data_IF_143333013216
#
_entry.id   IF_143333013216
#
_cell.length_a   1.000
_cell.length_b   1.000
_cell.length_c   1.000
_cell.angle_alpha   90.00
_cell.angle_beta   90.00
_cell.angle_gamma   90.00
#
_symmetry.space_group_name_H-M   'P 1'
#
loop_
_entity.id
_entity.type
_entity.pdbx_description
1 polymer ?
#
# COMPACT_ATOMS: atom_id res chain seq x y z
N UNK A 1 18.40 -1.32 -82.52
CA UNK A 1 17.38 -2.34 -82.11
C UNK A 1 17.95 -2.72 -80.84
N UNK A 2 17.22 -2.64 -80.18
CA UNK A 2 16.16 -2.13 -79.41
C UNK A 2 16.41 -1.72 -77.75
N UNK A 3 15.85 -0.71 -77.56
CA UNK A 3 15.46 0.27 -75.98
C UNK A 3 14.74 -0.96 -75.19
N UNK A 4 15.68 -1.15 -73.66
CA UNK A 4 14.94 -1.61 -72.83
C UNK A 4 14.75 -0.40 -71.71
N UNK A 5 13.66 -0.05 -71.36
CA UNK A 5 13.02 0.88 -70.57
C UNK A 5 13.76 0.90 -69.03
N UNK A 6 13.46 2.01 -68.43
CA UNK A 6 14.04 2.39 -66.98
C UNK A 6 12.80 2.52 -66.55
N UNK A 7 12.34 1.18 -65.62
CA UNK A 7 11.41 1.36 -64.62
C UNK A 7 11.74 2.48 -63.56
N UNK A 8 10.89 3.54 -63.53
CA UNK A 8 10.78 4.37 -62.18
C UNK A 8 10.64 4.00 -60.99
N UNK A 9 11.60 4.17 -60.49
CA UNK A 9 11.36 4.04 -59.00
C UNK A 9 10.80 4.76 -58.09
N UNK A 10 9.35 4.13 -57.33
CA UNK A 10 8.96 5.64 -56.64
C UNK A 10 9.04 5.08 -55.54
N UNK A 11 9.54 5.88 -54.68
CA UNK A 11 9.81 6.29 -53.35
C UNK A 11 8.55 5.64 -52.43
N UNK A 12 8.77 4.65 -51.68
CA UNK A 12 7.85 4.38 -50.43
C UNK A 12 7.51 5.52 -49.41
N UNK A 13 6.24 6.26 -49.41
CA UNK A 13 6.32 7.44 -47.93
C UNK A 13 7.03 6.52 -46.71
N UNK A 14 7.64 7.52 -45.93
CA UNK A 14 7.91 7.11 -44.98
C UNK A 14 6.40 6.56 -43.54
N UNK A 15 7.09 5.88 -42.94
CA UNK A 15 5.90 5.12 -41.87
C UNK A 15 5.13 5.79 -41.57
N UNK A 16 5.60 7.14 -40.80
CA UNK A 16 4.55 8.09 -40.27
C UNK A 16 3.45 8.91 -40.91
N UNK A 17 3.83 8.97 -42.06
CA UNK A 17 2.82 9.92 -43.21
C UNK A 17 1.63 8.77 -43.16
N UNK A 18 1.75 7.85 -43.10
CA UNK A 18 0.78 6.40 -43.47
C UNK A 18 0.06 6.20 -41.81
N UNK A 19 0.23 6.45 -40.82
CA UNK A 19 0.01 6.81 -39.48
C UNK A 19 -0.40 7.63 -39.13
N UNK A 20 -0.48 8.91 -39.66
CA UNK A 20 -0.96 10.23 -39.73
C UNK A 20 -2.58 10.48 -41.03
N UNK A 21 -2.12 9.53 -41.63
CA UNK A 21 -3.70 9.50 -42.72
C UNK A 21 -4.32 8.25 -42.32
N UNK A 22 -4.02 7.19 -41.38
CA UNK A 22 -4.96 6.37 -40.46
C UNK A 22 -5.33 7.23 -39.30
N UNK A 23 -5.00 8.03 -38.92
CA UNK A 23 -5.12 8.90 -38.05
C UNK A 23 -6.08 10.18 -38.14
N UNK A 24 -6.00 10.54 -39.03
CA UNK A 24 -6.84 11.32 -39.73
C UNK A 24 -7.94 10.91 -40.35
N UNK A 25 -8.41 9.52 -40.39
CA UNK A 25 -9.44 9.11 -40.77
C UNK A 25 -10.45 8.70 -39.60
N UNK A 26 -9.67 8.83 -38.56
CA UNK A 26 -10.38 8.30 -37.48
C UNK A 26 -11.19 9.80 -36.45
N UNK A 27 -10.65 10.96 -36.58
CA UNK A 27 -11.23 12.11 -36.66
C UNK A 27 -11.57 12.60 -37.71
N UNK A 28 -12.65 12.55 -37.98
CA UNK A 28 -13.57 13.59 -38.75
C UNK A 28 -14.75 14.83 -37.59
N UNK A 29 -14.85 15.79 -37.90
CA UNK A 29 -15.64 15.95 -37.21
C UNK A 29 -17.17 16.08 -37.85
N UNK A 30 -17.83 15.21 -37.63
CA UNK A 30 -19.30 14.96 -38.07
C UNK A 30 -20.25 15.93 -37.32
N UNK A 31 -20.71 17.10 -37.92
CA UNK A 31 -21.62 17.78 -38.11
C UNK A 31 -23.11 17.07 -38.64
N UNK A 32 -23.50 16.09 -37.59
CA UNK A 32 -24.41 15.60 -38.02
C UNK A 32 -25.19 15.61 -36.19
N UNK A 33 -26.08 16.10 -36.51
CA UNK A 33 -27.39 16.13 -35.16
C UNK A 33 -27.64 14.70 -35.29
N UNK A 34 -27.18 14.42 -34.46
CA UNK A 34 -27.24 12.68 -33.89
C UNK A 34 -28.47 12.34 -32.95
N UNK A 35 -29.15 12.24 -33.20
CA UNK A 35 -30.33 10.81 -32.98
C UNK A 35 -30.05 10.61 -31.35
N UNK A 36 -29.76 10.93 -30.39
CA UNK A 36 -29.22 10.35 -29.34
C UNK A 36 -29.77 8.77 -29.22
N UNK A 37 -28.72 7.95 -29.92
CA UNK A 37 -29.37 6.29 -29.37
C UNK A 37 -29.81 6.30 -28.19
N UNK A 38 -30.90 5.51 -27.75
CA UNK A 38 -31.47 5.31 -26.04
C UNK A 38 -30.08 4.33 -25.64
N UNK A 39 -29.61 4.56 -24.72
CA UNK A 39 -28.73 3.68 -24.02
C UNK A 39 -27.64 3.55 -24.24
N UNK A 40 -26.77 5.22 -24.12
CA UNK A 40 -25.54 5.44 -22.97
C UNK A 40 -25.20 5.32 -22.00
N UNK A 41 -24.15 4.39 -21.74
CA UNK A 41 -23.67 4.16 -21.04
C UNK A 41 -22.57 4.47 -19.90
N UNK A 42 -22.13 5.61 -18.60
CA UNK A 42 -20.83 5.89 -18.42
C UNK A 42 -20.30 4.69 -17.53
N UNK A 43 -18.94 4.42 -17.93
CA UNK A 43 -18.60 3.32 -17.72
C UNK A 43 -17.15 4.14 -17.30
N UNK A 44 -16.52 3.47 -15.60
CA UNK A 44 -15.21 3.73 -15.33
C UNK A 44 -14.28 2.72 -15.70
N UNK A 45 -12.93 2.88 -16.41
CA UNK A 45 -12.03 1.96 -16.22
C UNK A 45 -10.53 2.68 -15.43
N UNK A 46 -10.38 1.74 -14.93
CA UNK A 46 -9.12 1.48 -14.06
C UNK A 46 -7.67 0.59 -13.92
N UNK A 47 -8.16 -0.42 -15.06
CA UNK A 47 -7.66 -1.33 -14.94
C UNK A 47 -6.95 -1.43 -16.60
N UNK A 48 -7.00 -2.48 -17.38
CA UNK A 48 -6.64 -2.86 -18.63
C UNK A 48 -7.13 -2.01 -19.31
N UNK A 49 -8.36 -1.69 -19.48
CA UNK A 49 -9.23 -0.93 -20.41
C UNK A 49 -8.89 0.54 -20.58
N UNK A 50 -8.19 1.10 -19.61
CA UNK A 50 -7.27 2.39 -19.89
C UNK A 50 -6.54 2.25 -20.84
N UNK A 51 -6.15 1.21 -21.81
CA UNK A 51 -5.77 1.04 -23.13
C UNK A 51 -6.43 1.29 -24.16
N UNK A 52 -6.20 2.72 -24.51
CA UNK A 52 -7.01 3.18 -26.10
C UNK A 52 -7.28 1.99 -26.82
N UNK A 53 -6.20 1.26 -27.27
CA UNK A 53 -6.38 -0.01 -28.47
C UNK A 53 -7.30 -0.77 -28.01
N UNK A 54 -7.16 -1.71 -26.72
CA UNK A 54 -8.63 -2.65 -26.03
C UNK A 54 -9.32 -1.61 -26.38
N UNK A 55 -9.73 -0.51 -25.42
CA UNK A 55 -10.78 0.00 -25.80
C UNK A 55 -11.86 -0.20 -27.67
N UNK A 56 -10.94 0.36 -28.21
CA UNK A 56 -11.07 0.56 -29.43
C UNK A 56 -11.11 -1.03 -30.31
N UNK A 57 -10.93 -1.82 -29.90
CA UNK A 57 -10.98 -3.36 -30.09
C UNK A 57 -12.47 -3.97 -29.41
N UNK A 58 -12.68 -3.27 -28.01
CA UNK A 58 -13.80 -3.88 -27.02
C UNK A 58 -14.99 -3.57 -27.13
N UNK A 59 -14.88 -2.37 -27.36
CA UNK A 59 -16.24 -1.08 -27.85
C UNK A 59 -15.42 0.25 -28.46
N UNK A 60 -15.91 -0.73 -30.02
CA UNK A 60 -15.76 0.28 -31.46
C UNK A 60 -16.87 1.75 -30.93
N UNK A 61 -17.81 1.49 -30.04
CA UNK A 61 -18.73 2.76 -30.30
C UNK A 61 -18.46 3.74 -29.05
N UNK A 62 -17.58 3.18 -28.20
CA UNK A 62 -16.72 4.13 -27.26
C UNK A 62 -16.08 5.22 -27.32
N UNK A 63 -16.90 6.78 -26.55
CA UNK A 63 -16.36 7.72 -26.82
C UNK A 63 -16.05 8.64 -25.81
N UNK A 64 -15.34 9.80 -26.08
CA UNK A 64 -15.57 11.15 -24.76
C UNK A 64 -15.25 10.38 -23.47
N UNK A 65 -13.52 9.84 -23.81
CA UNK A 65 -12.86 9.37 -22.23
C UNK A 65 -12.66 10.80 -21.46
N UNK A 66 -12.98 10.29 -20.51
CA UNK A 66 -12.48 11.95 -19.24
C UNK A 66 -12.01 11.21 -18.24
N UNK A 67 -11.11 11.72 -17.78
CA UNK A 67 -10.71 11.27 -16.21
C UNK A 67 -11.57 11.94 -15.67
N UNK A 68 -10.86 10.66 -14.31
CA UNK A 68 -11.85 10.53 -13.28
C UNK A 68 -11.09 10.35 -11.63
N UNK A 69 -11.86 10.05 -10.86
CA UNK A 69 -11.53 9.82 -9.32
C UNK A 69 -12.73 8.81 -9.18
N UNK A 70 -12.65 7.55 -8.65
CA UNK A 70 -13.58 6.55 -7.48
C UNK A 70 -12.70 7.07 -6.08
N UNK A 71 -13.93 7.91 -5.30
CA UNK A 71 -13.16 8.13 -3.99
C UNK A 71 -13.76 6.88 -3.69
N UNK A 72 -12.91 6.91 -2.19
CA UNK A 72 -12.66 5.85 -0.80
C UNK A 72 -12.64 4.24 -0.97
N UNK A 73 -12.20 4.16 -2.23
CA UNK A 73 -11.87 3.38 -3.09
C UNK A 73 -10.29 2.83 -3.11
N UNK A 74 -9.51 1.44 -2.42
CA UNK A 74 -8.17 0.76 -2.92
C UNK A 74 -8.39 0.18 -4.14
N UNK A 75 -6.95 0.23 -4.87
CA UNK A 75 -6.98 -0.13 -6.22
C UNK A 75 -5.77 -1.65 -5.74
N UNK A 76 -5.90 -2.23 -6.37
CA UNK A 76 -4.85 -3.85 -6.70
C UNK A 76 -5.17 -4.16 -7.46
N UNK A 77 -4.06 -5.00 -7.46
CA UNK A 77 -4.02 -6.59 -8.45
C UNK A 77 -4.25 -7.87 -7.43
N UNK A 78 -5.25 -8.55 -8.04
CA UNK A 78 -5.37 -9.49 -6.83
C UNK A 78 -4.65 -11.22 -7.10
N UNK A 79 -5.16 -11.74 -6.74
CA UNK A 79 -4.12 -13.12 -7.00
C UNK A 79 -4.63 -14.04 -8.02
N UNK A 80 -5.50 -13.38 -9.42
CA UNK A 80 -5.57 -13.37 -10.52
C UNK A 80 -4.47 -12.92 -11.21
N UNK A 81 -3.82 -11.68 -10.82
CA UNK A 81 -3.31 -11.15 -11.44
C UNK A 81 -3.71 -10.09 -12.39
N UNK A 82 -4.68 -9.30 -11.62
CA UNK A 82 -5.61 -8.77 -12.85
C UNK A 82 -5.72 -7.36 -11.56
N UNK A 83 -6.26 -6.04 -12.02
CA UNK A 83 -6.52 -4.78 -11.22
C UNK A 83 -7.93 -5.33 -11.02
N UNK A 84 -8.38 -5.14 -9.47
CA UNK A 84 -9.59 -5.03 -9.16
C UNK A 84 -9.67 -3.28 -7.81
N UNK A 85 -10.72 -3.20 -7.47
CA UNK A 85 -11.05 -1.88 -6.36
C UNK A 85 -12.01 -2.33 -5.20
N UNK A 86 -11.62 -2.10 -3.72
CA UNK A 86 -12.18 -2.62 -2.95
C UNK A 86 -12.51 -0.74 -2.21
N UNK A 87 -13.93 -1.17 -1.37
CA UNK A 87 -14.05 -0.31 -0.51
C UNK A 87 -13.03 0.40 0.59
N UNK A 88 -12.19 1.48 0.85
CA UNK A 88 -11.64 1.63 1.88
C UNK A 88 -11.34 3.31 2.11
N UNK A 89 -11.96 3.47 3.11
CA UNK A 89 -11.73 5.10 3.66
C UNK A 89 -10.78 5.88 3.62
N UNK A 90 -10.70 6.88 2.81
CA UNK A 90 -9.83 7.80 2.62
C UNK A 90 -8.47 7.64 1.55
N UNK A 91 -9.18 6.68 0.81
CA UNK A 91 -8.34 6.19 -0.42
C UNK A 91 -9.25 6.76 -1.99
N UNK A 92 -8.16 7.04 -3.03
CA UNK A 92 -8.81 7.16 -4.12
C UNK A 92 -8.23 6.04 -5.41
N UNK A 93 -8.62 6.00 -6.34
CA UNK A 93 -8.33 5.11 -7.85
C UNK A 93 -8.47 6.23 -9.00
N UNK A 94 -7.76 6.84 -9.71
CA UNK A 94 -7.61 7.69 -10.86
C UNK A 94 -8.15 6.65 -12.00
N UNK A 95 -8.67 6.64 -12.74
CA UNK A 95 -9.24 6.55 -14.17
C UNK A 95 -9.64 7.30 -15.11
N UNK A 96 -10.49 6.76 -16.09
CA UNK A 96 -10.90 7.50 -16.86
C UNK A 96 -12.62 6.99 -17.27
N UNK A 97 -13.92 7.72 -17.60
CA UNK A 97 -14.64 7.22 -17.41
C UNK A 97 -15.29 7.58 -19.39
N UNK A 98 -16.06 6.28 -19.81
CA UNK A 98 -16.01 6.11 -21.32
C UNK A 98 -17.31 6.16 -21.43
N UNK A 99 -17.83 6.73 -22.38
CA UNK A 99 -18.84 6.67 -22.79
C UNK A 99 -19.72 5.62 -23.98
N UNK A 100 -20.32 4.20 -23.66
CA UNK A 100 -20.25 3.48 -24.15
C UNK A 100 -21.97 2.94 -24.78
N UNK A 101 -21.93 2.23 -26.06
CA UNK A 101 -23.20 1.97 -26.33
C UNK A 101 -23.64 0.70 -25.45
N UNK A 102 -25.13 0.27 -25.68
CA UNK A 102 -25.86 -0.90 -25.04
C UNK A 102 -24.79 -2.18 -25.76
N UNK A 103 -24.29 -2.04 -26.73
CA UNK A 103 -23.42 -3.22 -27.75
C UNK A 103 -22.05 -3.27 -27.31
N UNK A 104 -21.43 -2.17 -26.81
CA UNK A 104 -20.17 -1.93 -26.01
C UNK A 104 -20.55 -2.44 -24.44
N UNK A 105 -20.94 -2.47 -23.89
CA UNK A 105 -21.48 -2.72 -22.17
C UNK A 105 -22.03 -4.33 -22.55
N UNK A 106 -22.29 -4.95 -23.61
CA UNK A 106 -22.68 -6.73 -23.83
C UNK A 106 -21.39 -6.94 -23.82
N UNK A 107 -20.52 -6.56 -24.76
CA UNK A 107 -19.19 -6.81 -24.74
C UNK A 107 -18.46 -7.28 -23.87
N UNK A 108 -18.61 -5.74 -23.43
CA UNK A 108 -17.49 -5.85 -21.68
C UNK A 108 -17.94 -6.62 -20.56
N UNK A 109 -19.09 -7.15 -20.48
CA UNK A 109 -19.95 -7.91 -19.39
C UNK A 109 -18.99 -9.73 -20.14
N UNK A 110 -19.07 -9.65 -21.36
CA UNK A 110 -18.52 -11.08 -21.61
C UNK A 110 -17.05 -11.00 -21.68
N UNK A 111 -16.65 -9.92 -22.04
CA UNK A 111 -15.10 -10.03 -21.70
C UNK A 111 -14.69 -9.85 -20.20
N UNK A 112 -15.13 -9.37 -19.20
CA UNK A 112 -15.19 -9.43 -17.83
C UNK A 112 -15.37 -10.59 -16.87
N UNK A 113 -15.88 -11.10 -18.08
CA UNK A 113 -17.21 -12.67 -17.53
C UNK A 113 -18.18 -12.03 -16.08
N UNK A 114 -19.02 -11.18 -16.20
CA UNK A 114 -20.22 -11.16 -15.80
C UNK A 114 -20.90 -12.38 -15.61
N UNK A 115 -21.49 -12.59 -14.75
CA UNK A 115 -21.27 -12.02 -12.86
C UNK A 115 -20.49 -13.14 -12.23
N UNK A 116 -19.97 -13.91 -12.80
CA UNK A 116 -18.49 -15.10 -12.31
C UNK A 116 -17.42 -14.86 -11.96
N UNK A 117 -16.73 -13.82 -13.16
CA UNK A 117 -15.52 -13.22 -12.93
C UNK A 117 -15.51 -11.81 -12.14
N UNK A 118 -16.18 -10.94 -12.23
CA UNK A 118 -16.69 -9.38 -12.30
C UNK A 118 -17.94 -9.41 -11.68
N UNK A 119 -18.42 -8.77 -10.84
CA UNK A 119 -19.55 -8.03 -10.59
C UNK A 119 -19.88 -6.42 -11.01
N UNK A 120 -20.87 -6.33 -11.49
CA UNK A 120 -21.18 -4.43 -11.92
C UNK A 120 -21.36 -3.88 -11.23
N UNK A 121 -20.85 -2.87 -10.68
CA UNK A 121 -21.67 -2.04 -9.87
C UNK A 121 -21.81 -0.60 -10.18
N UNK A 122 -22.88 0.29 -10.23
CA UNK A 122 -23.26 1.59 -10.30
C UNK A 122 -22.60 2.50 -9.30
N UNK A 123 -21.41 2.97 -8.89
CA UNK A 123 -20.51 3.92 -8.52
C UNK A 123 -20.30 5.59 -8.70
N UNK A 124 -20.25 6.51 -7.53
CA UNK A 124 -20.15 7.61 -8.13
C UNK A 124 -18.68 8.13 -8.21
N UNK A 125 -18.33 8.68 -9.49
CA UNK A 125 -17.12 8.87 -9.61
C UNK A 125 -16.83 10.72 -9.77
N UNK A 126 -16.12 11.14 -9.47
CA UNK A 126 -15.40 12.20 -9.89
C UNK A 126 -14.92 12.53 -10.84
N UNK A 127 -15.55 13.70 -12.10
CA UNK A 127 -14.54 14.50 -13.38
C UNK A 127 -14.65 15.88 -13.04
N UNK A 128 -13.58 16.14 -13.92
CA UNK A 128 -13.27 18.08 -13.70
C UNK A 128 -14.99 18.92 -14.19
N UNK A 129 -15.78 17.88 -14.69
CA UNK A 129 -17.74 18.28 -14.73
C UNK A 129 -18.41 18.30 -13.14
N UNK A 130 -17.70 16.97 -12.35
CA UNK A 130 -18.64 17.59 -11.15
C UNK A 130 -18.76 15.57 -11.27
N UNK A 131 -19.45 15.13 -9.83
CA UNK A 131 -19.96 13.35 -9.88
C UNK A 131 -20.67 13.16 -10.84
N UNK A 132 -20.45 11.99 -11.19
CA UNK A 132 -21.60 10.94 -12.44
C UNK A 132 -21.35 9.99 -12.41
N UNK A 133 -22.53 9.24 -12.35
CA UNK A 133 -22.86 7.53 -11.77
C UNK A 133 -22.17 7.04 -12.92
N UNK A 134 -21.24 6.10 -12.85
CA UNK A 134 -20.37 5.04 -13.55
C UNK A 134 -20.48 3.46 -13.05
N UNK A 135 -20.41 2.98 -14.06
CA UNK A 135 -20.47 1.44 -14.29
C UNK A 135 -18.74 0.89 -13.82
N UNK A 136 -18.84 0.32 -12.81
CA UNK A 136 -17.58 -0.79 -11.87
C UNK A 136 -17.38 -1.65 -12.24
N UNK A 137 -16.56 -2.40 -13.00
CA UNK A 137 -16.03 -3.93 -13.04
C UNK A 137 -15.45 -3.77 -11.45
N UNK A 138 -15.76 -4.75 -10.79
CA UNK A 138 -15.39 -5.38 -9.75
C UNK A 138 -14.99 -6.99 -9.40
N UNK A 139 -13.82 -7.57 -8.84
CA UNK A 139 -13.58 -8.81 -8.83
C UNK A 139 -13.79 -8.75 -7.42
N UNK A 140 -14.35 -9.60 -6.77
CA UNK A 140 -14.50 -10.19 -5.21
C UNK A 140 -13.21 -10.66 -5.02
N UNK A 141 -12.35 -10.84 -5.22
CA UNK A 141 -11.22 -11.43 -4.87
C UNK A 141 -10.02 -10.34 -4.42
N UNK A 142 -9.65 -10.16 -3.54
CA UNK A 142 -9.11 -8.78 -2.71
C UNK A 142 -7.61 -8.93 -2.08
N UNK A 143 -7.08 -10.48 -2.35
CA UNK A 143 -5.85 -10.74 -2.20
C UNK A 143 -5.16 -10.49 -2.68
N UNK A 144 -4.21 -9.63 -2.56
CA UNK A 144 -2.94 -9.11 -3.61
C UNK A 144 -2.37 -9.77 -4.33
N UNK A 145 -1.98 -9.80 -5.15
CA UNK A 145 -0.82 -10.75 -6.19
C UNK A 145 0.08 -10.12 -7.11
N UNK A 146 1.06 -10.82 -8.15
CA UNK A 146 1.55 -10.45 -8.97
C UNK A 146 1.01 -10.03 -10.50
N UNK A 147 1.09 -8.74 -10.49
CA UNK A 147 0.36 -9.01 -12.66
C UNK A 147 0.84 -10.20 -13.28
N UNK A 148 -0.22 -10.66 -14.10
CA UNK A 148 0.15 -11.08 -15.52
C UNK A 148 1.03 -10.51 -16.16
N UNK A 149 2.28 -10.94 -17.18
CA UNK A 149 2.88 -10.32 -18.06
C UNK A 149 2.19 -9.47 -19.04
N UNK A 150 2.90 -8.74 -19.09
CA UNK A 150 2.02 -7.33 -19.88
C UNK A 150 1.17 -6.70 -19.58
N UNK A 151 0.60 -6.54 -18.52
CA UNK A 151 -0.34 -6.37 -17.86
C UNK A 151 -0.52 -4.71 -17.15
N UNK A 152 0.69 -4.55 -16.20
CA UNK A 152 0.82 -3.97 -15.38
C UNK A 152 1.06 -2.21 -16.82
N UNK A 153 2.02 -3.16 -17.12
CA UNK A 153 2.63 -2.34 -18.62
C UNK A 153 1.65 -1.56 -19.67
N UNK A 154 0.43 -2.29 -19.73
CA UNK A 154 -0.79 -2.13 -20.32
C UNK A 154 -1.53 -0.83 -19.53
N UNK A 155 -1.76 -1.06 -18.65
CA UNK A 155 -2.50 0.08 -17.26
C UNK A 155 -1.75 1.34 -17.13
N UNK A 156 -0.19 1.21 -16.98
CA UNK A 156 0.54 2.38 -16.92
C UNK A 156 0.81 2.94 -18.33
N UNK A 157 0.70 2.55 -19.87
CA UNK A 157 0.38 2.75 -20.78
C UNK A 157 -0.48 3.67 -20.86
N UNK A 158 -1.85 3.33 -20.86
CA UNK A 158 -3.03 3.55 -20.99
C UNK A 158 -2.88 4.95 -19.77
N UNK A 159 -2.79 4.72 -18.36
CA UNK A 159 -2.72 6.00 -17.59
C UNK A 159 -1.74 7.21 -17.78
N UNK A 160 -0.47 7.25 -18.50
CA UNK A 160 -0.05 8.11 -19.24
C UNK A 160 -0.66 8.55 -20.27
N UNK A 161 -0.95 7.91 -21.54
CA UNK A 161 -1.79 8.47 -22.62
C UNK A 161 -3.18 9.25 -22.23
N UNK A 162 -4.01 8.90 -21.33
CA UNK A 162 -5.23 9.91 -20.64
C UNK A 162 -4.37 10.83 -19.58
N UNK A 163 -2.87 10.82 -19.57
CA UNK A 163 -2.37 12.00 -18.40
C UNK A 163 -3.26 11.92 -17.42
N UNK A 164 -3.17 10.92 -16.63
CA UNK A 164 -3.13 10.43 -15.21
C UNK A 164 -2.08 11.07 -14.15
N UNK A 165 -2.39 11.78 -13.14
CA UNK A 165 -1.36 12.54 -11.94
C UNK A 165 -0.37 11.29 -11.87
N UNK A 166 1.11 11.94 -12.06
CA UNK A 166 2.28 11.15 -12.37
C UNK A 166 2.40 10.62 -10.63
N UNK A 167 1.64 11.19 -9.52
CA UNK A 167 2.33 10.19 -8.58
C UNK A 167 1.03 8.85 -8.54
N UNK A 168 -0.40 8.67 -9.47
CA UNK A 168 -0.85 7.63 -9.53
C UNK A 168 -0.45 6.70 -10.60
N UNK A 169 1.05 7.33 -11.06
CA UNK A 169 1.54 6.33 -12.04
C UNK A 169 2.68 5.50 -11.13
N UNK A 170 3.06 6.71 -10.65
CA UNK A 170 4.63 6.00 -9.93
C UNK A 170 3.89 5.04 -8.35
N UNK A 171 2.64 5.32 -8.46
CA UNK A 171 1.92 4.35 -7.65
C UNK A 171 1.76 2.99 -8.34
N UNK A 172 1.11 2.90 -9.12
CA UNK A 172 1.31 1.89 -10.37
C UNK A 172 2.40 0.84 -10.37
N UNK A 173 3.65 1.63 -11.21
CA UNK A 173 4.77 1.13 -10.66
C UNK A 173 5.21 0.28 -10.09
N UNK A 174 4.60 0.70 -8.39
CA UNK A 174 5.59 -0.36 -7.03
C UNK A 174 4.71 -1.66 -6.93
N UNK A 175 3.62 -1.52 -8.27
CA UNK A 175 3.32 -2.87 -8.27
C UNK A 175 4.03 -3.86 -9.17
N UNK A 176 4.96 -3.94 -10.15
CA UNK A 176 6.51 -4.51 -10.61
C UNK A 176 7.00 -5.53 -9.57
N UNK A 177 6.52 -7.02 -10.13
CA UNK A 177 7.52 -7.96 -9.18
C UNK A 177 9.05 -7.54 -9.19
N UNK A 178 9.70 -6.73 -10.01
CA UNK A 178 10.99 -6.90 -9.99
C UNK A 178 11.32 -5.68 -9.09
N UNK A 179 10.02 -5.23 -8.62
CA UNK A 179 10.74 -3.70 -7.20
C UNK A 179 10.55 -4.34 -5.76
N UNK A 180 9.71 -5.93 -6.05
CA UNK A 180 9.04 -6.26 -4.52
C UNK A 180 10.72 -7.08 -3.88
N UNK A 181 10.54 -6.71 -2.60
CA UNK A 181 11.78 -7.56 -1.77
C UNK A 181 11.68 -9.12 -2.37
N UNK A 182 12.86 -9.59 -2.50
CA UNK A 182 13.22 -10.82 -3.12
C UNK A 182 12.65 -11.66 -1.82
N UNK A 183 12.16 -12.65 -1.67
CA UNK A 183 12.03 -13.82 -0.72
C UNK A 183 13.35 -13.76 -0.33
N UNK A 184 13.24 -13.82 1.67
CA UNK A 184 14.78 -14.02 2.01
C UNK A 184 15.51 -15.71 1.48
N UNK A 185 16.80 -15.51 1.67
CA UNK A 185 17.58 -17.01 1.33
C UNK A 185 17.26 -17.63 2.55
N UNK A 186 16.92 -19.25 2.47
CA UNK A 186 17.59 -19.94 3.78
C UNK A 186 18.10 -19.58 4.91
N UNK A 187 18.75 -18.93 5.84
CA UNK A 187 20.03 -18.66 6.29
C UNK A 187 20.97 -19.83 6.19
N UNK A 188 22.34 -19.46 6.14
CA UNK A 188 23.47 -20.37 6.11
C UNK A 188 24.19 -19.98 7.56
N UNK A 189 23.94 -19.34 8.19
CA UNK A 189 24.43 -19.20 9.67
C UNK A 189 23.45 -19.57 10.95
N UNK A 190 23.87 -19.84 11.88
CA UNK A 190 23.25 -20.25 13.13
C UNK A 190 22.16 -18.88 13.62
N UNK A 191 21.10 -19.10 13.89
CA UNK A 191 20.31 -17.98 14.54
C UNK A 191 20.67 -17.77 16.13
N UNK A 192 20.95 -16.35 16.36
CA UNK A 192 21.68 -15.99 17.92
C UNK A 192 20.74 -16.52 18.76
N UNK A 193 21.05 -17.24 19.52
CA UNK A 193 20.10 -17.26 20.82
C UNK A 193 20.19 -16.39 21.72
N UNK A 194 20.87 -15.33 22.13
CA UNK A 194 20.88 -14.10 23.12
C UNK A 194 20.87 -13.23 22.46
N UNK A 195 20.69 -12.08 22.89
CA UNK A 195 21.04 -10.56 22.94
C UNK A 195 22.38 -10.29 22.64
N UNK A 196 23.02 -10.69 23.29
CA UNK A 196 24.60 -10.26 23.48
C UNK A 196 25.00 -11.02 21.69
N UNK A 197 24.50 -12.70 21.83
CA UNK A 197 24.83 -12.86 20.24
C UNK A 197 24.94 -12.09 19.24
N UNK A 198 23.50 -11.58 19.51
CA UNK A 198 22.16 -10.57 18.31
C UNK A 198 23.16 -9.28 18.01
N UNK A 199 24.08 -9.16 19.03
CA UNK A 199 24.72 -7.27 19.19
C UNK A 199 26.12 -7.43 18.70
N UNK A 200 26.69 -8.59 18.61
CA UNK A 200 27.51 -9.14 18.08
C UNK A 200 27.72 -9.41 16.66
N UNK A 201 26.76 -9.64 16.11
CA UNK A 201 26.62 -9.55 14.38
C UNK A 201 27.14 -8.21 13.60
N UNK A 202 27.33 -8.58 12.62
CA UNK A 202 27.90 -7.45 11.83
C UNK A 202 26.55 -7.28 11.15
N UNK A 203 26.77 -5.67 11.40
CA UNK A 203 25.88 -4.42 10.44
C UNK A 203 23.82 -4.33 11.58
N UNK A 204 24.54 -4.85 13.15
CA UNK A 204 23.11 -4.92 14.04
C UNK A 204 23.64 -3.36 14.55
N UNK A 205 22.65 -2.52 14.54
CA UNK A 205 22.79 -1.56 15.36
C UNK A 205 21.85 -1.43 16.68
N UNK A 206 22.46 -1.26 17.95
CA UNK A 206 21.68 -0.64 19.08
C UNK A 206 21.73 0.70 19.41
N UNK A 207 20.64 0.92 19.29
CA UNK A 207 20.17 2.86 19.98
C UNK A 207 19.51 2.79 21.29
N UNK A 208 19.61 3.61 21.85
CA UNK A 208 19.44 4.12 22.99
C UNK A 208 19.30 5.70 23.46
N UNK A 209 18.45 6.04 23.57
CA UNK A 209 18.45 7.84 23.94
C UNK A 209 17.40 7.87 24.94
N UNK A 210 17.48 8.42 26.01
CA UNK A 210 16.80 8.75 27.06
C UNK A 210 16.44 10.79 27.58
N UNK A 211 15.00 10.38 27.61
CA UNK A 211 14.76 11.91 27.77
C UNK A 211 13.21 11.71 28.75
N UNK A 212 12.38 11.36 28.57
CA UNK A 212 11.10 11.18 29.12
C UNK A 212 10.94 9.84 29.96
N UNK A 213 10.34 9.77 31.10
CA UNK A 213 9.91 8.53 31.58
C UNK A 213 9.08 7.35 30.73
N UNK A 214 8.32 7.78 29.70
CA UNK A 214 7.65 7.25 28.66
C UNK A 214 8.81 6.99 27.40
N UNK A 215 8.72 5.61 27.30
CA UNK A 215 9.31 4.90 26.20
C UNK A 215 8.65 4.43 25.06
N UNK A 216 9.51 4.20 23.53
CA UNK A 216 9.35 3.80 22.72
C UNK A 216 10.42 2.51 22.45
N UNK A 217 9.96 1.35 21.94
CA UNK A 217 10.99 -0.14 21.66
C UNK A 217 10.32 -0.57 20.38
N UNK A 218 11.97 -0.76 19.75
CA UNK A 218 11.71 -1.28 18.26
C UNK A 218 12.65 -2.18 18.02
N UNK A 219 12.61 -3.34 18.70
CA UNK A 219 13.31 -4.37 18.70
C UNK A 219 13.78 -5.24 17.57
N UNK A 220 13.23 -5.32 16.28
CA UNK A 220 13.27 -6.24 15.74
C UNK A 220 13.49 -4.93 14.11
N UNK A 221 13.65 -4.00 14.25
CA UNK A 221 13.70 -2.54 13.06
C UNK A 221 14.66 -2.82 12.21
N UNK A 222 14.78 -1.79 11.06
CA UNK A 222 15.76 -2.30 10.15
C UNK A 222 15.56 -3.19 9.15
N UNK A 223 15.82 -3.60 8.51
CA UNK A 223 15.58 -5.22 7.65
C UNK A 223 15.04 -6.39 8.13
N UNK A 224 14.43 -6.61 9.14
CA UNK A 224 13.83 -7.39 9.54
C UNK A 224 12.18 -7.20 10.07
N UNK A 225 11.80 -6.14 10.80
CA UNK A 225 10.37 -5.89 10.49
C UNK A 225 10.58 -4.10 10.16
N UNK A 226 10.96 -4.03 9.00
CA UNK A 226 10.82 -2.75 8.30
C UNK A 226 9.80 -1.67 8.67
N UNK A 227 10.63 -0.87 8.68
CA UNK A 227 10.25 0.91 9.60
C UNK A 227 9.69 0.98 10.86
N UNK A 228 9.69 -0.33 11.69
CA UNK A 228 8.99 0.18 12.75
C UNK A 228 10.04 0.80 14.12
N UNK A 229 11.32 0.66 13.56
CA UNK A 229 11.76 1.49 14.10
C UNK A 229 12.22 2.99 13.81
N UNK A 230 12.09 3.33 12.33
CA UNK A 230 12.03 4.58 12.03
C UNK A 230 10.40 5.13 12.74
N UNK A 231 9.53 4.60 13.21
CA UNK A 231 8.30 4.89 13.62
C UNK A 231 8.05 5.05 15.35
N UNK A 232 8.91 4.01 15.85
CA UNK A 232 9.26 4.20 16.97
C UNK A 232 10.50 5.62 17.20
N UNK A 233 11.39 5.91 16.23
CA UNK A 233 12.03 7.01 16.73
C UNK A 233 11.75 8.51 16.23
N UNK A 234 10.40 8.27 15.48
CA UNK A 234 9.91 9.73 14.81
C UNK A 234 8.47 9.79 16.05
N UNK A 235 8.01 9.46 16.47
CA UNK A 235 6.93 9.09 17.40
C UNK A 235 7.72 9.72 18.85
N UNK A 236 8.86 9.27 19.77
CA UNK A 236 9.89 9.59 20.41
C UNK A 236 10.43 10.99 20.14
N UNK A 237 10.76 11.44 19.25
CA UNK A 237 11.37 12.67 18.84
C UNK A 237 10.11 13.57 18.72
N UNK A 238 8.70 13.48 17.96
CA UNK A 238 7.65 13.93 18.30
C UNK A 238 6.97 14.42 19.95
N UNK A 239 7.57 13.39 20.97
CA UNK A 239 6.77 13.21 21.88
C UNK A 239 7.68 13.33 22.98
N UNK A 240 8.96 14.62 22.95
CA UNK A 240 10.38 14.49 23.63
C UNK A 240 10.45 12.54 24.83
N UNK A 241 9.78 11.45 24.04
CA UNK A 241 10.04 10.04 24.97
C UNK A 241 11.31 9.67 24.67
N UNK A 242 11.43 8.98 25.57
CA UNK A 242 12.89 7.51 25.52
C UNK A 242 12.51 6.57 24.07
N UNK A 243 13.39 6.25 24.03
CA UNK A 243 13.78 4.79 22.59
C UNK A 243 14.40 4.69 22.55
N UNK A 244 14.17 3.33 22.50
CA UNK A 244 15.54 1.93 22.45
C UNK A 244 15.13 1.13 21.10
N UNK A 245 16.05 1.26 20.27
CA UNK A 245 15.75 0.14 19.36
C UNK A 245 16.89 -0.77 19.41
N UNK A 246 17.15 -1.95 17.88
CA UNK A 246 17.81 -2.80 17.63
C UNK A 246 17.08 -3.21 16.35
N UNK A 247 18.51 -2.23 14.81
CA UNK A 247 18.06 -2.41 13.82
C UNK A 247 19.13 -3.55 13.59
N UNK A 248 18.22 -4.24 12.48
CA UNK A 248 19.06 -5.24 11.96
C UNK A 248 19.49 -5.22 10.53
N UNK A 249 20.32 -5.31 9.58
CA UNK A 249 20.74 -5.08 8.69
C UNK A 249 19.70 -5.89 7.36
N UNK A 250 19.70 -5.34 6.18
CA UNK A 250 18.79 -5.12 4.98
C UNK A 250 18.56 -7.34 5.19
N UNK A 251 17.44 -7.45 4.65
CA UNK A 251 17.25 -9.07 4.74
C UNK A 251 17.66 -9.98 5.49
N UNK A 252 18.02 -9.10 6.59
CA UNK A 252 18.55 -10.24 8.09
C UNK A 252 17.18 -11.12 8.15
N UNK A 253 17.83 -13.03 8.22
CA UNK A 253 17.01 -13.80 8.09
C UNK A 253 16.80 -14.19 9.31
N UNK A 254 17.24 -14.03 10.78
CA UNK A 254 17.04 -14.51 11.62
C UNK A 254 16.18 -13.71 12.38
N UNK A 255 15.30 -14.22 13.67
CA UNK A 255 14.45 -13.45 14.47
C UNK A 255 14.71 -14.10 16.02
N UNK A 256 14.81 -13.38 16.72
CA UNK A 256 15.16 -13.60 18.02
C UNK A 256 14.35 -13.29 18.89
N UNK A 257 13.09 -14.05 19.34
CA UNK A 257 12.03 -13.78 20.15
C UNK A 257 12.40 -12.63 21.30
N UNK A 258 11.26 -11.83 21.48
CA UNK A 258 11.25 -10.91 22.36
C UNK A 258 11.58 -11.14 24.02
N UNK A 259 10.76 -12.32 24.21
CA UNK A 259 11.35 -13.07 25.20
C UNK A 259 13.14 -13.25 25.69
N UNK A 260 13.85 -13.39 24.98
CA UNK A 260 15.10 -13.70 24.58
C UNK A 260 15.90 -12.67 25.06
N UNK A 261 15.43 -11.43 25.07
CA UNK A 261 15.73 -9.85 25.18
C UNK A 261 16.16 -10.07 26.48
N UNK A 262 17.44 -10.14 27.13
CA UNK A 262 17.57 -10.59 28.80
C UNK A 262 18.05 -9.03 28.92
N UNK A 263 17.83 -8.40 30.12
CA UNK A 263 17.95 -6.97 30.73
C UNK A 263 20.11 -7.13 30.60
N UNK A 264 20.26 -8.45 31.04
CA UNK A 264 21.92 -8.50 31.59
C UNK A 264 22.49 -8.58 30.75
N UNK A 265 22.08 -8.88 29.16
CA UNK A 265 22.71 -9.13 28.04
C UNK A 265 22.95 -7.68 27.41
N UNK A 266 22.52 -6.60 27.52
CA UNK A 266 22.97 -5.21 27.37
C UNK A 266 22.69 -4.01 28.35
N UNK A 267 23.90 -3.24 28.58
CA UNK A 267 24.35 -2.05 29.27
C UNK A 267 22.77 -1.22 29.22
N UNK A 268 22.59 -0.99 27.81
CA UNK A 268 21.69 0.19 27.24
C UNK A 268 19.92 -0.24 27.31
N UNK A 269 20.24 -1.27 27.27
CA UNK A 269 18.63 -2.34 27.60
C UNK A 269 18.31 -1.66 29.14
N UNK A 270 19.42 -2.19 29.98
CA UNK A 270 19.12 -2.05 31.03
C UNK A 270 18.78 -0.50 31.70
N UNK A 271 19.43 0.27 31.20
CA UNK A 271 19.32 1.54 31.82
C UNK A 271 17.96 2.01 31.23
N UNK A 272 17.55 1.60 30.13
CA UNK A 272 16.64 2.10 29.28
C UNK A 272 14.96 1.69 30.15
N UNK A 273 15.37 0.41 30.61
CA UNK A 273 14.25 -0.07 31.41
C UNK A 273 13.81 0.40 33.08
N UNK A 274 15.57 0.72 33.19
CA UNK A 274 15.27 1.12 34.53
C UNK A 274 14.86 3.11 34.53
N UNK A 275 14.80 3.47 33.51
CA UNK A 275 14.41 4.99 32.86
C UNK A 275 13.50 5.10 32.97
N UNK A 276 12.72 3.93 31.85
CA UNK A 276 11.18 4.48 31.71
C UNK A 276 10.32 3.89 32.59
N UNK A 277 9.16 4.58 33.23
CA UNK A 277 8.08 3.76 34.04
C UNK A 277 6.75 2.89 32.84
N UNK A 278 6.73 3.21 31.63
CA UNK A 278 6.27 2.84 30.49
C UNK A 278 6.14 2.76 29.23
N UNK A 279 6.31 2.02 28.15
CA UNK A 279 6.53 1.89 27.08
C UNK A 279 5.43 1.62 26.13
N UNK A 280 5.71 1.80 24.61
CA UNK A 280 5.39 1.14 23.45
C UNK A 280 6.23 0.42 22.59
N UNK A 281 5.84 -0.74 22.72
CA UNK A 281 7.26 -1.54 21.71
C UNK A 281 6.72 -1.35 20.67
N UNK A 282 6.89 -1.50 19.31
CA UNK A 282 6.74 -1.52 18.20
C UNK A 282 7.10 -2.77 17.38
N UNK A 283 6.50 -3.34 16.61
CA UNK A 283 6.71 -4.66 15.98
C UNK A 283 5.56 -5.20 14.88
N UNK A 284 6.59 -5.43 13.71
CA UNK A 284 5.70 -5.80 12.47
C UNK A 284 5.24 -6.86 11.74
N UNK A 285 4.20 -7.17 11.23
CA UNK A 285 3.65 -8.49 11.10
C UNK A 285 2.98 -8.48 9.88
N UNK A 286 2.52 -9.83 9.17
CA UNK A 286 1.81 -9.60 7.72
C UNK A 286 1.00 -10.87 7.64
N UNK A 287 0.08 -10.85 7.93
CA UNK A 287 -0.83 -11.76 7.61
C UNK A 287 -2.06 -11.46 6.87
N UNK A 288 -2.73 -12.65 5.94
CA UNK A 288 -3.47 -12.56 4.73
C UNK A 288 -5.01 -12.35 5.49
N UNK A 289 -5.76 -10.85 4.78
CA UNK A 289 -6.99 -10.79 5.76
C UNK A 289 -6.93 -9.70 6.88
N UNK A 290 -5.52 -9.27 6.97
CA UNK A 290 -5.40 -8.56 8.26
C UNK A 290 -4.58 -7.10 8.33
N UNK A 291 -4.26 -7.37 7.09
CA UNK A 291 -3.52 -5.62 6.42
C UNK A 291 -4.05 -4.37 6.69
N UNK A 292 -4.93 -4.54 7.26
CA UNK A 292 -5.75 -3.25 8.10
C UNK A 292 -5.98 -3.10 9.66
N UNK A 293 -5.39 -3.72 9.88
CA UNK A 293 -5.84 -4.25 11.52
C UNK A 293 -4.57 -3.86 12.54
N UNK A 294 -4.39 -3.04 13.53
CA UNK A 294 -3.24 -2.92 14.14
C UNK A 294 -3.49 -3.71 15.26
N UNK A 295 -2.83 -4.29 16.32
CA UNK A 295 -2.77 -5.44 17.07
C UNK A 295 -2.23 -5.13 18.68
N UNK A 296 -3.53 -4.39 19.34
CA UNK A 296 -2.25 -3.51 20.78
C UNK A 296 -2.29 -4.69 21.58
N UNK A 297 -1.61 -5.35 21.85
CA UNK A 297 -1.39 -6.27 23.08
C UNK A 297 -0.40 -5.92 24.28
N UNK A 298 0.43 -6.76 24.84
CA UNK A 298 1.06 -5.87 25.89
C UNK A 298 0.29 -6.39 27.35
N UNK A 299 1.09 -6.30 28.22
CA UNK A 299 0.14 -6.19 29.72
C UNK A 299 -0.19 -5.37 30.05
N UNK A 300 0.33 -4.16 29.87
CA UNK A 300 -0.44 -2.79 30.33
C UNK A 300 -2.03 -2.61 29.09
N UNK A 301 -3.00 -3.06 29.75
CA UNK A 301 -4.20 -2.98 28.83
C UNK A 301 -4.89 -1.52 28.90
N UNK A 302 -4.56 -0.73 29.61
CA UNK A 302 -5.36 0.35 29.85
C UNK A 302 -4.38 1.79 28.92
N UNK A 303 -3.20 1.30 28.97
CA UNK A 303 -1.95 2.10 27.88
C UNK A 303 -2.49 1.27 26.39
N UNK A 304 -3.02 0.35 26.34
CA UNK A 304 -3.39 -0.10 25.03
C UNK A 304 -4.57 0.50 24.46
N UNK A 305 -5.66 0.44 25.21
CA UNK A 305 -6.94 1.35 24.82
C UNK A 305 -7.01 2.95 24.82
N UNK A 306 -6.12 3.38 25.53
CA UNK A 306 -5.33 5.00 25.64
C UNK A 306 -4.83 5.48 24.10
N UNK A 307 -4.13 4.28 23.38
CA UNK A 307 -2.84 4.30 22.17
C UNK A 307 -3.81 3.75 21.19
N UNK A 308 -4.90 3.11 21.51
CA UNK A 308 -6.30 3.28 20.48
C UNK A 308 -7.13 4.38 20.02
N UNK A 309 -7.38 4.91 21.04
CA UNK A 309 -7.97 6.48 21.10
C UNK A 309 -7.49 7.46 20.85
N UNK A 310 -6.20 7.55 20.71
CA UNK A 310 -4.91 8.15 19.68
C UNK A 310 -4.82 7.85 18.12
N UNK A 311 -5.36 6.73 17.70
CA UNK A 311 -4.78 6.73 16.66
C UNK A 311 -6.19 6.37 15.77
N UNK A 312 -6.48 7.33 15.03
CA UNK A 312 -6.89 7.55 13.98
C UNK A 312 -6.96 7.85 12.77
N UNK A 313 -6.93 6.53 12.16
CA UNK A 313 -6.56 6.36 10.70
C UNK A 313 -7.65 5.37 9.90
N UNK A 314 -8.13 6.36 9.15
CA UNK A 314 -9.33 5.88 8.02
C UNK A 314 -8.27 4.26 7.72
N UNK A 315 -10.20 3.85 7.35
CA UNK A 315 -9.90 2.90 6.66
C UNK A 315 -8.50 1.54 7.92
N UNK A 316 -8.54 1.76 9.05
CA UNK A 316 -7.84 0.93 9.89
C UNK A 316 -8.67 0.36 11.34
N UNK A 317 -8.49 -0.50 11.47
CA UNK A 317 -8.85 -0.71 13.00
C UNK A 317 -7.77 -1.00 13.68
N UNK A 318 -7.50 -0.63 15.24
CA UNK A 318 -6.86 -1.25 16.38
C UNK A 318 -7.80 -1.85 17.07
N UNK A 319 -7.05 -3.14 16.89
CA UNK A 319 -7.98 -4.34 18.11
C UNK A 319 -7.17 -4.27 19.71
N UNK A 320 -7.91 -4.08 20.57
CA UNK A 320 -7.40 -4.03 21.68
C UNK A 320 -7.97 -5.15 22.50
N UNK A 321 -8.93 -5.72 21.94
CA UNK A 321 -9.43 -7.28 22.94
C UNK A 321 -8.17 -8.21 22.49
N UNK A 322 -7.80 -8.59 23.95
CA UNK A 322 -6.60 -9.63 23.70
C UNK A 322 -7.17 -10.70 23.06
N UNK A 323 -8.40 -11.41 23.44
CA UNK A 323 -9.03 -13.07 22.98
C UNK A 323 -8.94 -12.69 21.26
N UNK A 324 -9.13 -11.70 20.64
CA UNK A 324 -9.09 -11.75 18.99
C UNK A 324 -7.55 -11.04 18.52
N UNK A 325 -6.97 -11.08 19.07
CA UNK A 325 -5.16 -11.12 19.01
C UNK A 325 -4.86 -12.52 19.08
N UNK A 326 -3.79 -12.93 17.65
CA UNK A 326 -3.65 -14.17 17.48
C UNK A 326 -2.10 -14.56 19.01
N UNK A 327 -2.41 -15.52 19.44
CA UNK A 327 -1.11 -15.87 20.53
C UNK A 327 0.06 -15.38 20.54
N UNK A 328 0.55 -15.48 19.38
CA UNK A 328 1.61 -15.09 19.30
C UNK A 328 2.40 -13.74 18.99
N UNK A 329 0.67 -13.04 19.14
CA UNK A 329 1.17 -11.40 18.62
C UNK A 329 0.88 -10.48 20.09
N UNK A 330 0.31 -11.36 20.85
CA UNK A 330 0.20 -11.22 21.95
C UNK A 330 0.40 -9.75 23.02
N UNK A 331 2.34 -10.44 22.89
CA UNK A 331 3.12 -9.93 23.54
C UNK A 331 3.54 -9.41 25.26
N UNK A 332 2.30 -10.60 25.70
CA UNK A 332 1.98 -10.87 27.30
C UNK A 332 3.07 -12.02 27.61
N UNK A 333 4.27 -11.98 27.38
CA UNK A 333 5.19 -12.91 28.10
C UNK A 333 6.16 -11.89 28.54
N UNK A 334 6.30 -12.00 30.38
CA UNK A 334 7.06 -11.48 31.55
C UNK A 334 8.20 -10.94 30.86
N UNK A 335 8.77 -11.57 30.50
CA UNK A 335 10.49 -11.28 29.99
C UNK A 335 10.32 -10.43 28.46
N UNK A 336 9.12 -10.18 27.76
CA UNK A 336 9.39 -9.56 26.97
C UNK A 336 9.50 -7.71 27.49
N UNK A 337 10.57 -7.01 26.42
CA UNK A 337 11.51 -5.84 27.11
C UNK A 337 10.33 -5.02 27.52
N UNK A 338 9.14 -4.75 26.58
CA UNK A 338 7.62 -4.04 26.94
C UNK A 338 7.16 -4.17 28.35
N UNK A 339 6.73 -5.19 29.27
CA UNK A 339 6.33 -5.33 30.28
C UNK A 339 7.13 -5.86 31.27
N UNK A 340 8.52 -5.32 30.85
CA UNK A 340 9.30 -5.56 32.64
C UNK A 340 9.93 -3.87 32.74
N UNK A 341 9.01 -2.81 32.14
CA UNK A 341 9.18 -1.14 32.51
C UNK A 341 8.38 -1.49 34.03
N UNK A 342 8.30 -0.60 35.04
CA UNK A 342 7.74 -0.38 36.27
C UNK A 342 6.38 -0.24 35.92
N UNK A 343 5.19 0.01 35.00
CA UNK A 343 3.81 -0.29 34.67
C UNK A 343 3.63 -1.27 33.56
N UNK A 344 4.41 -1.67 33.31
CA UNK A 344 3.88 -2.57 31.70
C UNK A 344 3.82 -2.07 30.79
N UNK A 345 3.52 -2.75 29.62
CA UNK A 345 3.34 -1.63 29.01
C UNK A 345 2.60 -2.11 27.31
N UNK A 346 2.60 -1.77 26.36
CA UNK A 346 1.96 -2.05 25.38
C UNK A 346 2.77 -2.51 24.22
N UNK A 347 2.04 -3.62 23.86
CA UNK A 347 2.85 -3.97 22.36
C UNK A 347 2.13 -3.90 20.75
N UNK A 348 2.22 -2.85 19.77
CA UNK A 348 1.83 -2.63 18.89
C UNK A 348 2.30 -4.07 17.55
N UNK A 349 1.06 -4.14 17.08
CA UNK A 349 1.93 -5.02 15.75
C UNK A 349 1.29 -4.59 14.65
N UNK A 350 2.18 -3.82 13.52
CA UNK A 350 1.87 -2.73 12.29
C UNK A 350 2.12 -3.85 11.16
N UNK A 351 1.03 -4.25 10.88
CA UNK A 351 0.71 -4.03 9.06
C UNK A 351 1.41 -4.00 8.08
N UNK A 352 2.27 -4.41 7.12
CA UNK A 352 2.43 -3.87 6.24
C UNK A 352 2.26 -2.26 5.38
N UNK A 353 0.84 -2.42 5.29
CA UNK A 353 0.58 -1.17 4.93
C UNK A 353 0.60 0.06 5.71
N UNK A 354 0.13 0.49 6.90
CA UNK A 354 0.54 1.57 7.60
C UNK A 354 1.52 1.85 7.85
N UNK A 355 2.43 0.27 7.76
CA UNK A 355 4.40 0.93 7.87
C UNK A 355 5.02 1.44 6.50
N UNK A 356 3.94 1.75 5.11
CA UNK A 356 4.16 2.21 4.41
C UNK A 356 4.73 1.45 3.18
N UNK A 357 5.32 0.08 3.11
CA UNK A 357 5.84 -0.76 2.44
C UNK A 357 5.37 -2.16 2.27
N UNK A 358 3.75 -1.88 1.97
CA UNK A 358 3.37 -2.67 0.53
C UNK A 358 2.81 -1.42 -0.37
N UNK A 359 2.74 -2.02 -1.87
CA UNK A 359 2.42 -1.93 -2.61
C UNK A 359 0.80 -0.87 -2.39
N UNK A 360 -0.21 -2.08 -1.65
CA UNK A 360 -1.05 -0.66 -1.63
C UNK A 360 -0.95 0.35 -0.62
N UNK A 361 0.20 0.50 0.00
CA UNK A 361 0.00 2.18 0.57
C UNK A 361 0.59 3.03 -0.45
N UNK A 362 -0.17 4.25 -0.17
CA UNK A 362 0.16 5.46 -0.47
C UNK A 362 1.43 5.99 -0.61
N UNK A 363 1.95 6.78 -1.45
CA UNK A 363 3.13 7.15 -1.78
C UNK A 363 3.79 7.68 -0.71
N UNK A 364 4.99 8.04 -0.08
CA UNK A 364 5.81 9.08 0.80
C UNK A 364 5.25 10.49 0.61
N UNK A 365 5.30 11.02 1.55
CA UNK A 365 5.40 12.95 0.98
C UNK A 365 6.03 13.15 1.38
N UNK A 366 6.55 14.61 1.70
CA UNK A 366 8.21 15.39 1.14
C UNK A 366 8.88 14.39 2.99
N UNK A 367 8.06 14.18 3.99
CA UNK A 367 8.37 13.93 5.24
C UNK A 367 8.83 12.53 5.05
N UNK A 368 9.30 11.96 3.92
CA UNK A 368 9.44 10.28 3.39
C UNK A 368 8.43 9.31 4.04
N UNK A 369 7.51 9.76 4.63
CA UNK A 369 6.62 8.77 5.12
C UNK A 369 5.13 8.75 4.28
N UNK A 370 4.07 8.00 4.31
CA UNK A 370 3.46 7.56 3.56
C UNK A 370 2.14 8.32 4.88
N UNK A 371 1.46 8.83 4.17
CA UNK A 371 0.13 9.94 5.21
C UNK A 371 -0.25 9.47 6.19
N UNK A 372 -0.67 7.67 5.56
CA UNK A 372 -1.21 6.82 7.04
C UNK A 372 0.24 6.59 7.81
N UNK A 373 1.47 6.36 7.92
CA UNK A 373 2.35 5.87 8.65
C UNK A 373 2.55 7.84 9.33
N UNK A 374 2.76 8.60 8.43
CA UNK A 374 2.86 9.52 9.53
C UNK A 374 1.54 9.83 10.32
N UNK A 375 0.37 9.73 10.36
CA UNK A 375 -0.64 9.50 11.17
C UNK A 375 -0.52 8.66 12.09
N UNK A 376 -0.02 7.40 12.05
CA UNK A 376 0.33 6.69 12.91
C UNK A 376 1.67 7.42 14.12
N UNK A 377 2.25 7.83 13.42
CA UNK A 377 3.57 8.24 14.48
C UNK A 377 2.89 10.12 15.09
N UNK A 378 2.53 10.24 14.76
CA UNK A 378 1.56 11.48 15.65
C UNK A 378 0.27 11.11 16.09
N UNK A 379 -0.27 10.19 15.91
CA UNK A 379 -1.10 9.42 17.00
C UNK A 379 -0.52 8.92 17.97
N UNK A 380 0.43 8.27 18.03
CA UNK A 380 1.72 7.54 18.69
C UNK A 380 2.59 8.22 19.72
N UNK A 381 2.61 9.71 19.23
CA UNK A 381 3.20 10.56 20.10
C UNK A 381 1.98 11.34 20.83
N UNK A 382 0.80 11.48 20.18
CA UNK A 382 0.03 12.37 20.95
C UNK A 382 -0.45 11.30 22.05
N UNK A 383 -0.51 10.13 21.95
CA UNK A 383 -0.73 9.40 23.21
C UNK A 383 0.25 9.39 24.01
N UNK A 384 1.64 9.46 23.66
CA UNK A 384 2.55 9.37 24.98
C UNK A 384 2.57 10.82 25.86
N UNK A 385 2.46 11.92 24.66
CA UNK A 385 2.37 13.43 25.58
C UNK A 385 1.28 13.49 27.10
N UNK A 386 -0.14 12.86 26.32
CA UNK A 386 -1.41 12.62 27.30
C UNK A 386 -1.50 11.56 28.17
N UNK A 387 -0.37 10.76 28.14
CA UNK A 387 -0.35 9.93 29.16
C UNK A 387 -0.16 10.27 30.53
N UNK A 388 -0.65 10.08 31.24
CA UNK A 388 -0.99 10.07 32.80
C UNK A 388 -0.94 9.51 33.81
N UNK A 389 0.11 9.11 34.58
CA UNK A 389 0.59 7.68 34.85
C UNK A 389 -1.13 7.79 36.21
N UNK A 390 -1.45 7.20 36.40
CA UNK A 390 -2.63 7.23 37.73
C UNK A 390 -1.85 6.97 38.49
N UNK A 391 -1.36 7.76 39.05
CA UNK A 391 -0.45 7.24 40.42
C UNK A 391 -0.97 6.67 41.69
N UNK A 392 -1.55 5.39 41.56
CA UNK A 392 -2.97 4.26 42.61
C UNK A 392 -2.00 4.59 44.21
#
# INVERSE_FOLDING_TARGET
MTERGLGRFVPSEPHDQRMRRVMARLIRPANIEAVMPAGRHTYFAYGSNLCVRQMAQRCPDATSPRRAVLADHDWLINQRGVATVEPFNGTHVHGVVWQLSDRDMATLDSAEGVPLRYRRDQLTVHTDDGPSKAWVYIDHRVNPGAPRPGYLERIIDGALHHGLPQRWIDFLRRWDPARWPRPRSRPTTPAPQSLSELLSEAGVVEVSRLRSRFGFLAIHGGGLEEMTDVIAERAADAADASVYLVRHPDRYPHHLSSARFRVGESARLAEFLDHVDIAISLHGYGRIGRGTQLLAGGSNRALAAHVAGHLYLPGYQVVTDIDRIPLELRGLHPRNPVNMTRHGGTQLELPTRVRGISPRSPLPGDDGLSPVTSALVQGLAAAARSWKSHSA
#
